data_IF_117439208488
#
_entry.id   IF_117439208488
#
_cell.length_a   1.000
_cell.length_b   1.000
_cell.length_c   1.000
_cell.angle_alpha   90.00
_cell.angle_beta   90.00
_cell.angle_gamma   90.00
#
_symmetry.space_group_name_H-M   'P 1'
#
loop_
_entity.id
_entity.type
_entity.pdbx_description
1 polymer ?
#
# COMPACT_ATOMS: atom_id res chain seq x y z
N UNK A 1 -1.41 45.83 -18.58
CA UNK A 1 -0.72 44.95 -18.61
C UNK A 1 -0.46 43.41 -17.41
N UNK A 2 -1.06 42.57 -17.86
CA UNK A 2 -1.56 42.00 -16.88
C UNK A 2 -0.48 41.21 -16.92
N UNK A 3 0.05 40.62 -15.54
CA UNK A 3 1.16 39.73 -15.69
C UNK A 3 0.17 39.13 -14.95
N UNK A 4 0.30 37.76 -15.73
CA UNK A 4 -0.33 36.27 -15.57
C UNK A 4 0.69 35.19 -14.98
N UNK A 5 0.55 35.29 -13.53
CA UNK A 5 0.59 34.40 -12.83
C UNK A 5 0.34 33.01 -13.08
N UNK A 6 1.46 32.56 -13.75
CA UNK A 6 1.10 31.35 -13.68
C UNK A 6 1.39 30.04 -12.70
N UNK A 7 -0.04 30.43 -11.63
CA UNK A 7 0.30 29.37 -10.96
C UNK A 7 0.66 27.75 -11.55
N UNK A 8 1.85 27.21 -11.12
CA UNK A 8 1.92 26.03 -11.20
C UNK A 8 1.21 24.76 -10.30
N UNK A 9 0.65 24.53 -11.04
CA UNK A 9 -0.24 23.41 -10.44
C UNK A 9 0.40 22.41 -10.33
N UNK A 10 1.05 22.37 -8.64
CA UNK A 10 1.70 21.15 -7.87
C UNK A 10 0.84 19.92 -8.60
N UNK A 11 1.07 19.56 -9.41
CA UNK A 11 0.56 18.19 -9.88
C UNK A 11 1.02 17.02 -8.49
N UNK A 12 0.22 16.67 -7.84
CA UNK A 12 0.35 16.08 -6.71
C UNK A 12 0.54 14.42 -7.14
N UNK A 13 1.64 14.06 -7.42
CA UNK A 13 2.04 13.07 -8.02
C UNK A 13 1.50 12.16 -6.74
N UNK A 14 0.31 11.21 -7.45
CA UNK A 14 -0.24 10.17 -6.06
C UNK A 14 1.22 9.47 -6.27
N UNK A 15 1.20 8.95 -4.83
CA UNK A 15 2.47 7.72 -4.89
C UNK A 15 1.42 6.43 -4.61
N UNK A 16 0.97 6.03 -6.03
CA UNK A 16 0.36 4.93 -6.23
C UNK A 16 -0.21 4.77 -7.44
N UNK A 17 -0.56 3.44 -7.89
CA UNK A 17 -0.98 3.29 -9.22
C UNK A 17 -2.22 1.68 -9.16
N UNK A 18 -3.27 1.75 -9.20
CA UNK A 18 -4.37 0.68 -9.23
C UNK A 18 -5.26 1.10 -10.24
N UNK A 19 -6.26 -0.25 -10.24
CA UNK A 19 -6.72 -0.08 -11.78
C UNK A 19 -7.99 0.84 -11.92
N UNK A 20 -8.44 1.03 -10.26
CA UNK A 20 -9.56 2.11 -10.41
C UNK A 20 -10.19 2.88 -9.10
N UNK A 21 -9.62 3.99 -8.54
CA UNK A 21 -9.39 4.64 -7.40
C UNK A 21 -11.00 4.55 -7.15
N UNK A 22 -11.67 4.19 -7.92
CA UNK A 22 -13.57 4.49 -7.60
C UNK A 22 -14.18 3.11 -6.76
N UNK A 23 -13.22 2.47 -6.81
CA UNK A 23 -13.61 1.13 -5.86
C UNK A 23 -12.95 1.69 -4.71
N UNK A 24 -12.81 2.20 -4.27
CA UNK A 24 -12.11 2.58 -2.81
C UNK A 24 -13.35 2.22 -1.84
N UNK A 25 -14.23 2.64 -1.78
CA UNK A 25 -15.71 3.14 -1.07
C UNK A 25 -16.07 1.00 -0.48
N UNK A 26 -16.39 0.40 -2.00
CA UNK A 26 -16.36 -0.94 -2.19
C UNK A 26 -15.16 -1.70 -1.12
N UNK A 27 -14.07 -1.50 -1.29
CA UNK A 27 -13.12 -1.63 -0.52
C UNK A 27 -12.97 -1.77 0.78
N UNK A 28 -13.31 -0.08 1.19
CA UNK A 28 -13.39 0.30 2.66
C UNK A 28 -14.49 -0.61 3.24
N UNK A 29 -15.47 -0.95 3.04
CA UNK A 29 -16.62 -1.70 3.19
C UNK A 29 -16.04 -2.97 3.52
N UNK A 30 -15.77 -3.73 2.72
CA UNK A 30 -14.93 -5.62 2.74
C UNK A 30 -14.01 -5.19 3.63
N UNK A 31 -13.25 -4.51 3.95
CA UNK A 31 -12.29 -4.32 5.08
C UNK A 31 -12.74 -4.31 6.59
N UNK A 32 -13.70 -3.49 6.36
CA UNK A 32 -14.37 -3.16 7.61
C UNK A 32 -14.80 -4.84 8.42
N UNK A 33 -15.54 -5.64 7.19
CA UNK A 33 -16.04 -6.78 7.52
C UNK A 33 -14.82 -7.90 7.87
N UNK A 34 -13.78 -8.40 6.57
CA UNK A 34 -12.09 -8.91 7.53
C UNK A 34 -11.85 -8.71 8.41
N UNK A 35 -12.06 -6.96 9.15
CA UNK A 35 -10.97 -7.17 10.58
C UNK A 35 -12.28 -8.35 11.86
N UNK A 36 -13.69 -8.30 11.20
CA UNK A 36 -14.29 -9.10 12.42
C UNK A 36 -13.99 -10.60 12.04
N UNK A 37 -12.80 -10.87 11.06
CA UNK A 37 -12.74 -12.42 11.00
C UNK A 37 -11.29 -12.52 10.96
N UNK A 38 -10.39 -11.66 11.68
CA UNK A 38 -8.88 -11.18 11.69
C UNK A 38 -8.53 -11.01 13.26
N UNK A 39 -9.42 -11.87 14.45
CA UNK A 39 -9.05 -11.18 15.65
C UNK A 39 -7.33 -10.82 15.93
N UNK A 40 -6.96 -11.76 15.76
CA UNK A 40 -5.41 -11.95 16.09
C UNK A 40 -4.98 -10.46 15.39
N UNK A 41 -4.86 -9.56 14.35
CA UNK A 41 -4.73 -8.44 13.94
C UNK A 41 -5.26 -7.47 14.68
N UNK A 42 -6.55 -7.71 15.24
CA UNK A 42 -7.33 -6.29 15.63
C UNK A 42 -7.20 -6.34 17.25
N UNK A 43 -6.26 -7.84 17.50
CA UNK A 43 -6.02 -7.65 19.62
C UNK A 43 -4.15 -6.81 18.99
N UNK A 44 -3.75 -7.01 18.16
CA UNK A 44 -2.45 -6.39 18.11
C UNK A 44 -2.47 -4.66 17.80
N UNK A 45 -3.74 -4.10 17.45
CA UNK A 45 -4.29 -2.71 17.23
C UNK A 45 -4.66 -2.34 18.42
N UNK A 46 -5.28 -2.77 19.21
CA UNK A 46 -6.16 -2.74 20.75
C UNK A 46 -4.84 -2.58 21.68
N UNK A 47 -4.13 -3.79 22.02
CA UNK A 47 -2.49 -3.94 22.90
C UNK A 47 -1.24 -2.72 22.47
N UNK A 48 -1.27 -2.80 20.72
CA UNK A 48 0.19 -2.17 20.46
C UNK A 48 -0.41 -0.75 19.96
N UNK A 49 -1.06 -0.61 19.76
CA UNK A 49 -1.85 0.62 18.48
C UNK A 49 -0.98 1.96 19.38
N UNK A 50 -1.39 2.13 20.86
CA UNK A 50 -1.04 3.64 21.41
C UNK A 50 0.48 3.43 21.81
N UNK A 51 0.97 1.96 21.46
CA UNK A 51 2.88 2.18 21.82
C UNK A 51 3.71 2.43 20.84
N UNK A 52 3.26 2.61 19.78
CA UNK A 52 3.59 2.47 18.48
C UNK A 52 5.18 1.85 18.25
N UNK A 53 5.30 -0.06 18.79
CA UNK A 53 6.47 -0.54 18.46
C UNK A 53 7.49 -0.27 17.46
N UNK A 54 6.26 -0.20 15.92
CA UNK A 54 6.97 0.07 14.60
C UNK A 54 7.47 1.30 14.16
N UNK A 55 7.17 2.08 15.30
CA UNK A 55 7.97 3.90 14.40
C UNK A 55 9.43 3.64 14.52
N UNK A 56 9.83 3.80 13.16
CA UNK A 56 10.51 4.24 12.70
C UNK A 56 11.02 2.92 11.54
N UNK A 57 9.88 2.25 11.63
CA UNK A 57 9.76 1.02 10.41
C UNK A 57 9.55 1.00 9.31
N UNK A 58 10.68 0.93 8.54
CA UNK A 58 10.13 1.25 6.89
C UNK A 58 9.97 0.40 6.31
N UNK A 59 8.56 -0.23 6.16
CA UNK A 59 8.55 -1.74 5.32
C UNK A 59 8.28 -1.39 3.76
N UNK A 60 8.68 -2.19 2.83
CA UNK A 60 8.47 -2.43 1.90
C UNK A 60 7.98 -3.79 1.47
N UNK A 61 6.70 -4.09 1.05
CA UNK A 61 5.70 -4.97 1.09
C UNK A 61 5.56 -5.81 0.13
N UNK A 62 5.84 -7.05 -0.59
CA UNK A 62 5.78 -7.90 -1.31
C UNK A 62 4.19 -9.17 -1.52
N UNK A 63 3.05 -8.94 -1.15
CA UNK A 63 2.43 -9.49 -0.89
C UNK A 63 1.15 -9.75 -1.87
N UNK A 64 0.26 -10.47 -1.64
CA UNK A 64 -1.07 -10.59 -2.64
C UNK A 64 -1.98 -9.36 -1.89
N UNK A 65 -2.36 -8.49 -3.02
CA UNK A 65 -3.36 -7.27 -2.62
C UNK A 65 -4.71 -7.38 -2.45
N UNK A 66 -4.67 -8.21 -0.98
CA UNK A 66 -6.33 -8.81 -1.20
C UNK A 66 -6.94 -7.73 0.13
N UNK A 67 -8.38 -7.84 0.22
CA UNK A 67 -9.11 -6.89 1.73
C UNK A 67 -8.13 -7.70 3.15
N UNK A 68 -7.66 -9.14 3.12
CA UNK A 68 -7.02 -9.76 4.29
C UNK A 68 -5.90 -8.89 4.43
N UNK A 69 -5.14 -8.20 3.57
CA UNK A 69 -3.81 -8.07 3.33
C UNK A 69 -3.92 -6.20 3.76
N UNK A 70 -4.86 -6.05 3.00
CA UNK A 70 -5.22 -4.37 3.18
C UNK A 70 -5.72 -4.18 5.13
N UNK A 71 -5.93 -5.57 5.55
CA UNK A 71 -6.12 -5.10 7.22
C UNK A 71 -4.97 -5.56 8.00
N UNK A 72 -3.93 -6.25 7.34
CA UNK A 72 -2.35 -6.45 7.54
C UNK A 72 -1.66 -4.89 7.38
N UNK A 73 -1.83 -4.22 6.04
CA UNK A 73 -1.37 -2.91 6.43
C UNK A 73 -1.99 -2.05 7.01
N UNK A 74 -2.71 -1.52 7.45
CA UNK A 74 -3.71 -1.25 8.67
C UNK A 74 -2.59 -1.17 9.51
N UNK A 75 -2.91 -2.47 9.79
CA UNK A 75 -2.31 -2.93 11.57
C UNK A 75 -1.10 -2.44 11.78
N UNK A 76 -0.14 -2.68 10.87
CA UNK A 76 1.41 -2.30 10.74
C UNK A 76 1.52 -1.04 10.89
N UNK A 77 0.20 -0.02 9.81
CA UNK A 77 0.55 1.67 9.95
C UNK A 77 0.16 2.00 11.34
N UNK A 78 -1.01 1.40 11.86
CA UNK A 78 -1.36 1.58 13.24
C UNK A 78 -0.45 1.10 14.60
N UNK A 79 0.47 0.25 14.40
CA UNK A 79 1.37 -0.10 14.94
C UNK A 79 2.64 0.95 15.06
N UNK A 80 2.57 2.00 13.80
CA UNK A 80 3.63 3.32 13.63
C UNK A 80 4.98 2.93 12.50
N UNK A 81 4.54 1.65 11.79
CA UNK A 81 5.37 1.85 10.37
C UNK A 81 4.60 2.72 9.39
N UNK A 82 6.09 2.56 8.55
CA UNK A 82 5.46 3.58 6.99
C UNK A 82 5.76 2.41 5.74
N UNK A 83 4.72 2.55 4.95
CA UNK A 83 4.53 1.12 4.10
C UNK A 83 4.63 1.82 3.01
N UNK A 84 5.60 0.95 1.88
CA UNK A 84 4.90 0.75 0.45
C UNK A 84 4.74 -0.63 0.19
N UNK A 85 4.23 -0.89 -0.96
CA UNK A 85 3.12 -2.14 -1.34
C UNK A 85 3.27 -2.48 -2.63
N UNK A 86 3.32 -3.66 -3.52
CA UNK A 86 3.19 -4.60 -4.42
C UNK A 86 2.50 -5.49 -4.63
N UNK A 87 1.92 -6.21 -4.89
CA UNK A 87 1.53 -7.68 -5.44
C UNK A 87 2.56 -8.93 -5.42
N UNK A 88 2.52 -9.73 -5.13
CA UNK A 88 3.67 -10.87 -5.33
C UNK A 88 2.88 -12.02 -6.62
N UNK A 89 1.96 -11.49 -7.19
CA UNK A 89 1.23 -11.89 -8.15
C UNK A 89 0.46 -11.63 -9.20
N UNK A 90 0.46 -11.48 -10.52
CA UNK A 90 -0.14 -10.39 -11.78
C UNK A 90 -1.61 -10.68 -11.59
N UNK A 91 -2.10 -11.58 -10.51
CA UNK A 91 -3.31 -12.29 -10.82
C UNK A 91 -3.99 -12.11 -9.69
N UNK A 92 -3.66 -11.95 -8.43
CA UNK A 92 -4.13 -12.02 -7.16
C UNK A 92 -4.46 -10.86 -6.39
N UNK A 93 -4.34 -9.32 -7.24
CA UNK A 93 -4.74 -8.41 -6.58
C UNK A 93 -6.58 -8.62 -6.69
N UNK A 94 -6.99 -7.74 -5.12
CA UNK A 94 -8.30 -7.42 -5.44
C UNK A 94 -8.21 -5.99 -5.81
N UNK A 95 -8.78 -5.26 -6.99
CA UNK A 95 -9.09 -4.16 -7.00
C UNK A 95 -9.49 -3.08 -6.21
N UNK A 96 -10.32 -3.47 -5.22
CA UNK A 96 -11.29 -2.71 -4.33
C UNK A 96 -10.53 -2.85 -3.24
N UNK A 97 -9.63 -4.04 -3.14
CA UNK A 97 -8.62 -3.78 -1.75
C UNK A 97 -7.45 -2.11 -2.22
N UNK A 98 -7.01 -3.04 -3.20
CA UNK A 98 -5.75 -1.87 -4.05
C UNK A 98 -6.36 -0.63 -3.69
N UNK A 99 -7.35 0.09 -4.45
CA UNK A 99 -8.01 1.14 -3.89
C UNK A 99 -8.38 1.92 -2.95
N UNK A 100 -8.73 0.93 -2.23
CA UNK A 100 -8.65 1.32 -0.33
C UNK A 100 -7.62 2.03 -0.17
N UNK A 101 -6.74 1.71 -0.69
CA UNK A 101 -5.38 1.93 0.38
C UNK A 101 -4.63 3.24 -0.30
N UNK A 102 -5.19 2.80 -1.68
CA UNK A 102 -4.54 4.25 -2.32
C UNK A 102 -5.31 5.19 -2.20
N UNK A 103 -6.84 5.08 -1.93
CA UNK A 103 -7.75 6.46 -1.23
C UNK A 103 -6.85 6.50 0.21
N UNK A 104 -6.80 5.86 1.02
CA UNK A 104 -6.60 5.92 2.11
C UNK A 104 -4.81 7.12 2.44
N UNK A 105 -4.23 7.04 1.24
CA UNK A 105 -3.39 7.89 1.34
C UNK A 105 -1.60 6.81 1.56
N UNK A 106 -1.50 5.35 1.19
CA UNK A 106 -0.91 4.70 1.14
C UNK A 106 -0.22 4.20 -0.08
N UNK A 107 1.12 4.17 -0.28
CA UNK A 107 1.91 4.12 -1.54
C UNK A 107 1.63 2.39 -1.84
N UNK A 108 0.64 2.00 -3.19
CA UNK A 108 -0.13 0.68 -3.20
C UNK A 108 0.42 0.56 -5.10
N UNK A 109 1.12 -0.64 -5.66
CA UNK A 109 1.27 -0.49 -6.64
C UNK A 109 0.65 -1.92 -7.12
N UNK A 110 -0.49 -1.79 -7.63
CA UNK A 110 -1.16 -3.21 -7.89
C UNK A 110 -2.50 -3.32 -8.54
N UNK A 111 -2.23 -4.20 -9.37
CA UNK A 111 -4.05 -4.39 -10.11
C UNK A 111 -4.22 -5.71 -10.72
N UNK A 112 -5.27 -6.29 -10.75
CA UNK A 112 -5.05 -7.51 -11.22
C UNK A 112 -5.31 -7.76 -13.29
N UNK A 113 -4.37 -8.41 -13.75
CA UNK A 113 -3.83 -8.57 -14.58
C UNK A 113 -2.64 -7.37 -15.39
N UNK A 114 -1.83 -7.56 -14.43
CA UNK A 114 -0.35 -6.91 -14.45
C UNK A 114 0.31 -7.23 -15.91
N UNK A 115 1.08 -7.26 -16.77
CA UNK A 115 2.34 -7.34 -17.79
C UNK A 115 3.20 -8.43 -16.58
N UNK A 116 3.94 -8.99 -17.19
CA UNK A 116 5.07 -8.82 -16.61
C UNK A 116 6.38 -7.81 -16.31
N UNK A 117 6.57 -7.21 -17.32
CA UNK A 117 7.18 -6.13 -16.90
C UNK A 117 6.73 -5.02 -16.07
N UNK A 118 5.11 -4.57 -16.31
CA UNK A 118 4.06 -4.02 -15.07
C UNK A 118 4.50 -3.98 -13.50
N UNK A 119 4.62 -5.67 -13.41
CA UNK A 119 5.28 -6.36 -12.11
C UNK A 119 6.08 -5.90 -11.50
N UNK A 120 7.33 -6.08 -12.47
CA UNK A 120 8.77 -5.60 -12.09
C UNK A 120 8.44 -4.30 -12.01
N UNK A 121 7.80 -3.45 -12.26
CA UNK A 121 7.77 -1.79 -12.18
C UNK A 121 6.80 -2.02 -11.33
N UNK A 122 6.19 -2.53 -10.34
CA UNK A 122 5.08 -2.24 -9.48
C UNK A 122 6.22 -2.99 -8.42
N UNK A 123 6.71 -3.70 -8.14
CA UNK A 123 7.70 -3.67 -6.89
C UNK A 123 9.18 -3.46 -6.98
N UNK A 124 9.87 -2.32 -8.05
CA UNK A 124 10.45 -1.21 -7.97
C UNK A 124 9.67 0.00 -7.04
N UNK A 125 8.86 0.55 -7.43
CA UNK A 125 8.09 1.40 -7.02
C UNK A 125 8.50 1.21 -5.64
N UNK A 126 8.46 -0.53 -4.44
CA UNK A 126 7.90 -0.24 -3.27
C UNK A 126 9.79 0.46 -3.06
N UNK A 127 10.51 0.16 -3.47
CA UNK A 127 12.03 0.54 -3.15
C UNK A 127 12.55 2.05 -3.43
N UNK A 128 12.19 2.41 -4.76
CA UNK A 128 12.94 3.16 -5.59
C UNK A 128 12.12 4.21 -5.33
N UNK A 129 10.31 4.15 -5.60
CA UNK A 129 9.60 4.86 -5.98
C UNK A 129 9.43 6.42 -5.30
N UNK A 130 9.90 6.53 -4.24
CA UNK A 130 10.65 8.50 -3.24
C UNK A 130 11.81 8.21 -2.98
N UNK A 131 12.33 9.05 -3.43
CA UNK A 131 13.33 9.76 -3.36
C UNK A 131 14.41 9.57 -2.23
N UNK A 132 13.54 10.22 -0.63
CA UNK A 132 14.13 10.32 0.01
C UNK A 132 13.81 8.99 1.41
N UNK A 133 13.17 8.02 0.64
CA UNK A 133 12.50 6.78 1.38
C UNK A 133 12.96 5.56 1.25
N UNK A 134 13.88 4.89 2.13
CA UNK A 134 14.50 3.49 1.90
C UNK A 134 13.68 2.37 3.25
N UNK A 135 13.62 2.04 2.67
CA UNK A 135 13.06 0.36 3.30
C UNK A 135 14.28 -0.31 4.32
N UNK A 136 13.72 -0.23 5.25
CA UNK A 136 14.77 -1.20 6.80
C UNK A 136 14.42 -2.25 7.02
N UNK A 137 12.89 -3.23 6.63
CA UNK A 137 11.95 -4.31 6.95
C UNK A 137 11.58 -4.28 5.55
N UNK A 138 11.48 -5.50 5.08
CA UNK A 138 10.87 -6.03 4.24
C UNK A 138 9.73 -7.70 4.17
N UNK A 139 8.67 -7.13 3.55
CA UNK A 139 7.99 -8.15 3.82
C UNK A 139 7.84 -8.85 2.36
N UNK A 140 8.16 -9.97 1.95
CA UNK A 140 8.08 -10.67 0.91
C UNK A 140 7.77 -12.55 0.74
N UNK A 141 7.08 -12.54 0.37
CA UNK A 141 6.46 -13.84 -0.06
C UNK A 141 6.54 -14.10 -2.00
N UNK A 142 7.41 -15.25 -2.12
CA UNK A 142 7.81 -15.91 -2.70
C UNK A 142 9.27 -14.92 -3.22
N UNK A 143 9.75 -13.92 -2.63
CA UNK A 143 11.50 -13.50 -2.81
C UNK A 143 11.40 -12.86 -4.09
N UNK A 144 10.93 -12.46 -4.96
CA UNK A 144 10.88 -11.39 -5.62
C UNK A 144 11.30 -10.01 -5.54
N UNK A 145 10.62 -9.38 -4.68
CA UNK A 145 11.23 -8.18 -3.95
C UNK A 145 12.73 -8.32 -3.35
N UNK A 146 13.50 -9.49 -2.86
CA UNK A 146 14.85 -9.65 -1.94
C UNK A 146 15.19 -9.55 -3.20
N UNK A 147 15.08 -10.12 -4.51
CA UNK A 147 16.03 -10.31 -5.18
C UNK A 147 16.40 -9.28 -6.18
N UNK A 148 15.47 -8.15 -6.10
CA UNK A 148 15.83 -6.67 -7.04
C UNK A 148 16.45 -5.88 -6.35
#
# INVERSE_FOLDING_TARGET
MADTAKQSEIKTINDYKVADINLAEWGAKEIKIAETEMPGLMSLREEFGSKKPLKGAHIAGCLHMTIQTAVLIETLIELGAEIRWSSCNIFSTQDHAAAAMAKAGIPVYAWKGETEEEYWWCIKQTIEGKKDWKPNMLLDDGGDLTAV
#
